data_IF_686584601807
#
_entry.id   IF_686584601807
#
_cell.length_a   1.000
_cell.length_b   1.000
_cell.length_c   1.000
_cell.angle_alpha   90.00
_cell.angle_beta   90.00
_cell.angle_gamma   90.00
#
_symmetry.space_group_name_H-M   'P 1'
#
loop_
_entity.id
_entity.type
_entity.pdbx_description
1 polymer ?
#
# COMPACT_ATOMS: atom_id res chain seq x y z
N UNK A 1 -3.89 6.58 21.58
CA UNK A 1 -4.36 6.61 19.67
C UNK A 1 -5.67 5.72 19.10
N UNK A 2 -6.29 5.36 18.59
CA UNK A 2 -7.47 4.68 18.14
C UNK A 2 -6.16 3.70 17.11
N UNK A 3 -6.86 2.16 17.13
CA UNK A 3 -6.21 0.85 16.12
C UNK A 3 -6.26 1.04 14.99
N UNK A 4 -5.51 1.27 13.76
CA UNK A 4 -6.26 1.00 12.45
C UNK A 4 -6.86 0.20 12.21
N UNK A 5 -7.79 0.47 11.47
CA UNK A 5 -8.92 -0.11 10.96
C UNK A 5 -9.53 -0.64 9.60
N UNK A 6 -9.62 -1.89 9.17
CA UNK A 6 -9.50 -2.34 7.94
C UNK A 6 -11.20 -2.55 7.72
N UNK A 7 -11.65 -1.66 6.61
CA UNK A 7 -13.25 -1.15 6.74
C UNK A 7 -13.53 -2.32 4.89
N UNK A 8 -12.57 -2.35 3.87
CA UNK A 8 -13.05 -3.10 3.13
C UNK A 8 -12.04 -4.39 2.46
N UNK A 9 -12.65 -5.34 1.55
CA UNK A 9 -11.76 -6.28 1.17
C UNK A 9 -10.50 -5.95 0.17
N UNK A 10 -10.69 -4.69 -0.38
CA UNK A 10 -9.56 -4.00 -1.20
C UNK A 10 -8.46 -3.26 -0.13
N UNK A 11 -9.00 -2.88 0.85
CA UNK A 11 -8.24 -2.57 2.00
C UNK A 11 -7.47 -3.74 2.54
N UNK A 12 -7.89 -4.74 2.73
CA UNK A 12 -7.19 -5.90 3.39
C UNK A 12 -6.05 -6.58 2.20
N UNK A 13 -6.66 -6.77 1.03
CA UNK A 13 -5.27 -7.09 -0.14
C UNK A 13 -4.30 -6.14 -0.08
N UNK A 14 -4.60 -4.74 0.06
CA UNK A 14 -3.62 -4.31 -0.09
C UNK A 14 -2.68 -3.97 1.38
N UNK A 15 -3.26 -4.21 2.46
CA UNK A 15 -1.96 -4.42 3.41
C UNK A 15 -1.80 -5.48 3.55
N UNK A 16 -2.13 -6.62 2.88
CA UNK A 16 -1.44 -8.04 3.04
C UNK A 16 -0.37 -8.09 1.46
N UNK A 17 -0.79 -7.48 0.80
CA UNK A 17 0.70 -7.33 -0.27
C UNK A 17 1.90 -6.67 0.21
N UNK A 18 1.15 -5.23 0.82
CA UNK A 18 2.63 -4.65 1.33
C UNK A 18 3.25 -5.15 2.18
N UNK A 19 2.53 -6.20 3.23
CA UNK A 19 3.02 -6.82 4.69
C UNK A 19 4.16 -8.11 3.67
N UNK A 20 3.95 -8.31 2.52
CA UNK A 20 3.91 -9.52 1.92
C UNK A 20 5.44 -9.02 0.87
N UNK A 21 5.60 -7.99 0.15
CA UNK A 21 6.42 -7.33 -0.56
C UNK A 21 7.40 -6.36 -0.21
N UNK A 22 7.03 -6.00 1.43
CA UNK A 22 7.67 -4.46 1.72
C UNK A 22 7.31 -2.99 1.20
N UNK A 23 7.71 -3.44 -0.47
CA UNK A 23 7.54 -2.32 -1.07
C UNK A 23 6.78 -2.46 -2.13
N UNK A 24 5.56 -1.72 -2.85
CA UNK A 24 4.61 -2.08 -3.70
C UNK A 24 4.69 -0.98 -4.40
N UNK A 25 4.69 -1.09 -5.98
CA UNK A 25 4.47 0.41 -6.83
C UNK A 25 3.15 0.61 -7.03
N UNK A 26 2.48 1.79 -7.22
CA UNK A 26 1.19 1.93 -7.38
C UNK A 26 0.66 1.06 -8.43
N UNK A 27 1.10 0.51 -9.59
CA UNK A 27 0.66 -0.32 -10.57
C UNK A 27 0.50 -1.47 -9.93
N UNK A 28 1.47 -2.32 -9.10
CA UNK A 28 1.20 -3.81 -8.74
C UNK A 28 0.10 -3.52 -7.24
N UNK A 29 0.82 -2.07 -6.15
CA UNK A 29 -0.58 -2.20 -5.36
C UNK A 29 -2.09 -2.29 -6.37
N UNK A 30 -2.42 -1.67 -7.17
CA UNK A 30 -3.98 -1.28 -7.73
C UNK A 30 -4.22 -2.71 -8.37
N UNK A 31 -3.18 -3.58 -9.34
CA UNK A 31 -4.05 -5.38 -9.42
C UNK A 31 -4.01 -6.28 -7.95
N UNK A 32 -3.09 -5.96 -7.23
CA UNK A 32 -3.63 -6.66 -6.12
C UNK A 32 -4.48 -6.34 -4.92
N UNK A 33 -4.50 -5.42 -4.81
CA UNK A 33 -6.08 -4.83 -3.92
C UNK A 33 -6.84 -4.68 -4.80
N UNK A 34 -7.15 -5.10 -6.32
CA UNK A 34 -8.03 -4.98 -7.17
C UNK A 34 -9.31 -3.46 -7.23
N UNK A 35 -7.92 -2.09 -7.36
CA UNK A 35 -8.82 -0.64 -7.02
C UNK A 35 -8.02 -0.15 -8.70
N UNK A 36 -8.67 0.78 -9.65
CA UNK A 36 -8.24 1.59 -10.53
C UNK A 36 -7.63 3.16 -9.64
N UNK A 37 -7.68 3.34 -8.81
CA UNK A 37 -6.94 4.35 -8.10
C UNK A 37 -6.31 4.08 -6.81
N UNK A 38 -5.08 3.61 -6.68
CA UNK A 38 -4.00 3.11 -5.22
C UNK A 38 -3.89 4.47 -4.44
N UNK A 39 -3.50 5.27 -5.07
CA UNK A 39 -3.79 6.64 -4.24
C UNK A 39 -4.77 6.97 -3.56
N UNK A 40 -6.35 7.02 -3.57
CA UNK A 40 -6.86 7.16 -3.04
C UNK A 40 -7.44 5.90 -2.07
N UNK A 41 -7.16 4.49 -2.62
CA UNK A 41 -7.01 3.66 -1.06
C UNK A 41 -6.02 3.83 -0.36
N UNK A 42 -4.85 4.06 -0.59
CA UNK A 42 -4.10 4.31 0.55
C UNK A 42 -4.03 5.89 1.27
N UNK A 43 -4.67 6.56 0.68
CA UNK A 43 -5.25 7.76 1.52
C UNK A 43 -6.05 7.44 2.64
N UNK A 44 -7.10 6.71 2.21
CA UNK A 44 -8.28 5.88 2.95
C UNK A 44 -7.84 5.06 4.52
N UNK A 45 -6.65 4.33 4.11
CA UNK A 45 -5.89 3.83 4.87
C UNK A 45 -5.42 4.69 5.87
N UNK A 46 -4.63 5.91 5.12
CA UNK A 46 -4.31 7.09 6.30
C UNK A 46 -5.43 7.64 7.26
N UNK A 47 -6.66 7.82 6.64
CA UNK A 47 -7.60 8.08 7.54
C UNK A 47 -8.26 6.56 8.21
N UNK A 48 -7.96 5.65 8.16
CA UNK A 48 -8.38 4.59 9.11
C UNK A 48 -7.12 4.46 10.07
N UNK A 49 -6.36 5.20 10.36
CA UNK A 49 -4.76 4.85 11.59
C UNK A 49 -3.94 4.51 10.86
N UNK A 50 -3.84 3.91 9.52
CA UNK A 50 -2.72 3.50 8.88
C UNK A 50 -1.25 4.57 8.38
N UNK A 51 -0.52 4.21 9.09
CA UNK A 51 1.01 4.74 8.79
C UNK A 51 1.30 4.16 7.67
N UNK A 52 1.56 5.13 6.75
CA UNK A 52 2.73 4.41 5.13
C UNK A 52 3.35 5.53 5.03
N UNK A 53 4.50 5.14 3.89
CA UNK A 53 5.11 6.52 2.97
C UNK A 53 4.73 6.09 1.77
N UNK A 54 5.11 7.17 0.46
CA UNK A 54 5.05 7.20 -0.92
C UNK A 54 6.66 7.33 -1.19
N UNK A 55 7.37 7.02 -1.49
CA UNK A 55 8.54 7.72 -2.38
C UNK A 55 8.38 7.36 -3.99
N UNK A 56 8.73 8.18 -4.64
CA UNK A 56 8.73 8.29 -6.04
C UNK A 56 10.15 7.72 -6.79
N UNK A 57 9.99 6.69 -7.40
CA UNK A 57 11.16 6.02 -8.23
C UNK A 57 11.40 6.35 -9.90
N UNK A 58 12.27 6.62 -9.94
CA UNK A 58 12.53 6.96 -11.72
C UNK A 58 12.39 5.27 -12.64
N UNK A 59 11.49 5.34 -13.07
CA UNK A 59 11.19 4.07 -13.72
C UNK A 59 11.10 4.67 -15.42
N UNK A 60 12.32 3.94 -16.43
CA UNK A 60 11.60 4.56 -18.33
C UNK A 60 10.30 3.76 -18.51
N UNK A 61 9.49 4.56 -18.91
CA UNK A 61 8.61 3.50 -19.61
C UNK A 61 8.84 2.97 -20.55
N UNK A 62 7.65 2.27 -21.40
CA UNK A 62 8.20 1.87 -22.69
C UNK A 62 8.11 2.80 -24.11
N UNK A 63 8.06 4.01 -23.69
CA UNK A 63 8.18 4.89 -25.11
C UNK A 63 9.58 5.20 -24.19
N UNK A 64 10.34 4.87 -23.59
CA UNK A 64 11.81 5.15 -23.23
C UNK A 64 11.70 6.49 -22.50
N UNK A 65 10.83 6.91 -22.04
CA UNK A 65 10.38 8.46 -20.88
C UNK A 65 10.48 7.66 -19.74
N UNK A 66 11.19 9.16 -18.56
CA UNK A 66 11.45 9.00 -17.45
C UNK A 66 9.98 9.22 -16.65
N UNK A 67 9.58 8.37 -15.99
CA UNK A 67 8.40 8.61 -15.50
C UNK A 67 8.77 8.56 -14.02
N UNK A 68 7.34 8.49 -12.76
CA UNK A 68 8.00 8.86 -11.43
C UNK A 68 6.91 8.09 -10.35
N UNK A 69 7.03 7.24 -11.03
CA UNK A 69 5.48 6.21 -10.06
C UNK A 69 5.65 6.05 -8.67
N UNK A 70 4.48 6.22 -8.04
CA UNK A 70 4.79 5.81 -6.67
C UNK A 70 5.01 4.26 -6.03
N UNK A 71 6.32 4.34 -5.04
CA UNK A 71 5.73 2.93 -4.11
C UNK A 71 5.84 3.14 -2.48
N UNK A 72 5.00 2.22 -2.62
CA UNK A 72 4.47 2.31 -1.09
C UNK A 72 5.04 1.33 -0.17
N UNK A 73 4.83 1.70 1.21
CA UNK A 73 5.27 1.25 1.93
C UNK A 73 4.63 1.32 3.81
N UNK A 74 4.37 0.41 4.53
CA UNK A 74 3.82 0.44 5.49
C UNK A 74 5.15 0.78 6.71
N UNK A 75 4.92 2.21 7.90
CA UNK A 75 5.77 2.57 8.46
C UNK A 75 5.60 1.31 9.39
N UNK A 76 7.24 1.02 10.52
CA UNK A 76 7.22 0.24 11.18
C UNK A 76 6.10 0.02 12.14
N UNK A 77 5.88 0.83 12.76
CA UNK A 77 4.56 0.81 13.78
C UNK A 77 3.47 0.05 13.31
N UNK A 78 2.84 0.55 11.96
CA UNK A 78 2.21 -0.26 10.79
C UNK A 78 1.96 -1.28 10.24
N UNK A 79 3.37 -1.62 9.75
CA UNK A 79 3.70 -2.63 9.17
C UNK A 79 3.75 -4.41 10.80
N UNK A 80 3.75 -3.74 11.85
CA UNK A 80 3.51 -4.76 12.89
C UNK A 80 2.67 -4.98 13.68
N UNK A 81 1.59 -4.35 13.26
CA UNK A 81 0.29 -4.14 13.49
C UNK A 81 -0.45 -5.15 11.96
N UNK A 82 0.11 -4.35 11.18
CA UNK A 82 -0.34 -5.88 9.75
C UNK A 82 -0.17 -7.15 9.90
N UNK A 83 1.58 -7.43 10.47
CA UNK A 83 1.90 -8.86 10.53
C UNK A 83 0.60 -9.77 11.20
N UNK A 84 0.57 -9.30 12.48
CA UNK A 84 -0.24 -9.41 13.41
C UNK A 84 -1.77 -9.91 12.77
N UNK A 85 -2.25 -8.69 11.54
CA UNK A 85 -3.65 -9.21 11.29
C UNK A 85 -3.41 -10.00 10.16
N UNK A 86 -3.02 -10.26 9.38
CA UNK A 86 -2.92 -10.67 7.75
C UNK A 86 -1.37 -12.22 7.93
N UNK A 87 -0.88 -12.27 9.44
CA UNK A 87 -0.07 -13.36 9.34
C UNK A 87 -1.29 -14.61 10.58
N UNK A 88 -2.08 -13.95 11.39
CA UNK A 88 -3.03 -14.93 11.55
C UNK A 88 -4.16 -15.68 11.01
N UNK A 89 -3.20 -16.36 9.62
CA UNK A 89 -4.35 -17.10 8.41
C UNK A 89 -3.28 -18.06 8.52
#
# INVERSE_FOLDING_TARGET
MNSPIIRTPRQRRAIAALVKYGRVSSRELGKLAGVLNPPELMAALGRNGWKWRCELIEVLDGDGKICRPGLYSLLQESLEIAKKMVGAG
#
